data_IF_535747802506
#
_entry.id   IF_535747802506
#
_cell.length_a   1.000
_cell.length_b   1.000
_cell.length_c   1.000
_cell.angle_alpha   90.00
_cell.angle_beta   90.00
_cell.angle_gamma   90.00
#
_symmetry.space_group_name_H-M   'P 1'
#
loop_
_entity.id
_entity.type
_entity.pdbx_description
1 polymer ?
#
# COMPACT_ATOMS: atom_id res chain seq x y z
N UNK A 1 -6.21 -27.15 8.56
CA UNK A 1 -6.06 -26.26 10.07
C UNK A 1 -5.49 -26.79 10.94
N UNK A 2 -5.59 -28.41 11.78
CA UNK A 2 -4.36 -28.21 12.21
C UNK A 2 -2.42 -27.87 11.71
N UNK A 3 -2.55 -28.57 10.57
CA UNK A 3 -1.23 -28.51 10.08
C UNK A 3 -0.83 -26.85 10.12
N UNK A 4 -1.29 -25.99 9.94
CA UNK A 4 -1.61 -24.36 9.98
C UNK A 4 -0.91 -24.12 11.34
N UNK A 5 -1.69 -24.52 12.40
CA UNK A 5 -1.92 -24.31 13.88
C UNK A 5 -0.63 -24.85 14.19
N UNK A 6 0.05 -25.84 13.78
CA UNK A 6 1.33 -26.74 14.09
C UNK A 6 2.47 -26.03 13.75
N UNK A 7 2.62 -24.88 12.16
CA UNK A 7 3.03 -24.47 11.81
C UNK A 7 3.46 -23.12 12.68
N UNK A 8 2.47 -22.74 13.49
CA UNK A 8 2.26 -21.15 13.89
C UNK A 8 3.17 -21.15 15.13
N UNK A 9 2.22 -22.40 15.87
CA UNK A 9 3.18 -22.67 17.60
C UNK A 9 4.53 -23.50 17.36
N UNK A 10 5.06 -23.97 16.64
CA UNK A 10 6.67 -24.39 16.42
C UNK A 10 6.97 -22.99 16.16
N UNK A 11 6.82 -22.02 15.81
CA UNK A 11 7.23 -20.54 15.56
C UNK A 11 8.41 -20.95 14.07
N UNK A 12 7.85 -21.77 12.94
CA UNK A 12 7.87 -21.81 11.58
C UNK A 12 7.14 -20.82 11.12
N UNK A 13 6.24 -20.34 11.18
CA UNK A 13 5.10 -19.61 10.68
C UNK A 13 4.99 -18.40 11.61
N UNK A 14 5.15 -17.19 10.91
CA UNK A 14 4.30 -16.15 12.25
C UNK A 14 3.41 -15.44 11.23
N UNK A 15 2.22 -15.43 11.49
CA UNK A 15 1.31 -14.49 11.29
C UNK A 15 1.38 -13.07 11.36
N UNK A 16 1.20 -12.11 10.80
CA UNK A 16 1.62 -10.62 10.25
C UNK A 16 0.39 -9.96 9.68
N UNK A 17 0.57 -8.45 9.94
CA UNK A 17 -0.04 -7.56 9.38
C UNK A 17 0.57 -6.82 8.61
N UNK A 18 0.62 -6.49 7.02
CA UNK A 18 1.63 -5.50 6.45
C UNK A 18 1.00 -4.68 6.20
N UNK A 19 1.54 -3.18 6.31
CA UNK A 19 0.82 -1.97 5.73
C UNK A 19 1.55 -1.37 4.70
N UNK A 20 1.37 -0.57 4.08
CA UNK A 20 1.90 0.59 3.27
C UNK A 20 0.90 1.43 3.23
N UNK A 21 1.43 2.38 3.95
CA UNK A 21 0.80 4.01 4.16
C UNK A 21 1.71 4.62 2.85
N UNK A 22 1.07 5.86 1.78
CA UNK A 22 1.09 6.89 1.40
C UNK A 22 0.71 7.82 2.13
N UNK A 23 1.85 8.57 1.98
CA UNK A 23 2.12 9.86 3.03
C UNK A 23 2.31 11.03 1.89
N UNK A 24 1.53 11.84 2.59
CA UNK A 24 1.93 13.21 1.16
C UNK A 24 3.43 14.00 2.30
N UNK A 25 4.22 15.52 1.35
CA UNK A 25 5.28 15.48 1.85
C UNK A 25 4.91 16.60 3.26
N UNK A 26 3.60 16.49 3.53
CA UNK A 26 3.07 17.50 4.66
C UNK A 26 2.66 16.87 6.00
N UNK A 27 2.71 15.60 6.12
CA UNK A 27 2.96 14.64 6.73
C UNK A 27 1.39 14.16 7.28
N UNK A 28 0.63 14.63 5.95
CA UNK A 28 -1.08 13.65 6.05
C UNK A 28 -0.46 12.47 5.23
N UNK A 29 -1.26 11.28 6.21
CA UNK A 29 -1.82 10.36 5.70
C UNK A 29 -2.93 9.93 4.63
N UNK A 30 -3.36 9.69 3.70
CA UNK A 30 -3.89 9.83 2.29
C UNK A 30 -4.91 8.77 1.94
N UNK A 31 -3.33 7.45 2.70
CA UNK A 31 -4.43 5.96 2.01
C UNK A 31 -3.49 5.05 2.86
N UNK A 32 -3.92 3.89 3.39
CA UNK A 32 -3.36 2.40 4.10
C UNK A 32 -3.81 1.26 3.45
N UNK A 33 -2.79 0.60 3.20
CA UNK A 33 -3.43 -1.11 2.07
C UNK A 33 -2.84 -1.70 3.38
N UNK A 34 -3.76 -2.78 3.31
CA UNK A 34 -3.08 -4.05 4.88
C UNK A 34 -3.57 -5.01 3.80
N UNK A 35 -2.74 -5.69 4.20
CA UNK A 35 -2.81 -7.32 3.85
C UNK A 35 -2.28 -8.16 4.77
N UNK A 36 -2.93 -9.33 5.73
CA UNK A 36 -2.27 -10.24 6.24
C UNK A 36 -1.22 -11.38 5.51
N UNK A 37 -0.14 -11.33 5.99
CA UNK A 37 0.98 -12.21 5.72
C UNK A 37 1.52 -13.52 6.53
N UNK A 38 1.65 -14.49 6.26
CA UNK A 38 2.50 -15.00 6.67
C UNK A 38 4.32 -15.59 6.86
N UNK A 39 4.67 -15.13 7.74
CA UNK A 39 6.19 -15.02 7.38
C UNK A 39 7.25 -15.59 7.83
N UNK A 40 8.14 -16.17 7.30
CA UNK A 40 8.75 -17.42 7.79
C UNK A 40 10.36 -16.68 8.79
N UNK A 41 10.83 -15.66 8.01
CA UNK A 41 11.75 -14.54 8.99
C UNK A 41 11.16 -13.44 8.74
N UNK A 42 10.40 -13.30 10.31
CA UNK A 42 10.13 -11.60 10.52
C UNK A 42 11.09 -10.80 10.69
N UNK A 43 12.45 -10.75 10.90
CA UNK A 43 14.06 -9.98 11.36
C UNK A 43 14.12 -9.90 9.65
N UNK A 44 13.90 -10.80 8.93
CA UNK A 44 14.21 -10.66 7.28
C UNK A 44 12.92 -10.85 6.47
N UNK A 45 12.09 -10.12 6.57
CA UNK A 45 10.82 -10.57 5.74
C UNK A 45 11.22 -10.31 4.25
N UNK A 46 10.80 -11.31 2.96
CA UNK A 46 10.47 -10.90 1.71
C UNK A 46 10.10 -10.39 1.30
N UNK A 47 10.65 -10.45 0.31
CA UNK A 47 9.49 -9.18 -0.87
C UNK A 47 8.36 -9.55 -1.47
N UNK A 48 8.40 -11.07 -1.24
CA UNK A 48 6.67 -11.52 -1.22
C UNK A 48 5.83 -11.66 -0.17
N UNK A 49 6.77 -11.27 0.83
CA UNK A 49 5.28 -10.83 2.14
C UNK A 49 4.68 -9.63 2.28
N UNK A 50 5.56 -7.94 1.79
CA UNK A 50 4.76 -7.05 1.18
C UNK A 50 4.69 -6.57 -0.01
N UNK A 51 5.22 -7.26 -0.71
CA UNK A 51 4.94 -7.25 -2.52
C UNK A 51 3.08 -6.93 -2.34
N UNK A 52 1.98 -7.63 -2.25
CA UNK A 52 0.85 -6.86 -2.41
C UNK A 52 0.38 -5.70 -1.85
N UNK A 53 0.72 -5.43 -0.15
CA UNK A 53 0.19 -3.70 -0.33
C UNK A 53 0.74 -2.59 -0.57
N UNK A 54 2.11 -3.25 -1.55
CA UNK A 54 3.00 -2.26 -2.03
C UNK A 54 2.32 -2.10 -3.19
N UNK A 55 2.29 -2.95 -3.79
CA UNK A 55 1.52 -3.01 -5.58
C UNK A 55 0.37 -1.99 -5.39
N UNK A 56 -0.91 -2.86 -4.68
CA UNK A 56 -1.76 -2.34 -4.46
C UNK A 56 -1.93 -0.19 -4.21
N UNK A 57 -0.57 -0.18 -2.99
CA UNK A 57 0.01 1.70 -3.31
C UNK A 57 0.24 2.15 -4.39
N UNK A 58 1.40 1.54 -4.75
CA UNK A 58 1.62 2.14 -5.86
C UNK A 58 0.82 2.22 -7.25
N UNK A 59 -0.28 1.39 -7.57
CA UNK A 59 -1.32 1.27 -8.33
C UNK A 59 -2.20 2.72 -8.05
N UNK A 60 -2.84 2.66 -6.97
CA UNK A 60 -3.24 3.55 -6.43
C UNK A 60 -2.66 4.82 -7.00
N UNK A 61 -1.55 5.16 -6.36
CA UNK A 61 -0.70 6.17 -6.69
C UNK A 61 -0.34 6.67 -8.18
N UNK A 62 -0.39 5.75 -8.90
CA UNK A 62 -0.39 6.14 -10.16
C UNK A 62 -1.93 6.38 -10.76
N UNK A 63 -3.27 5.76 -10.44
CA UNK A 63 -4.63 6.29 -10.63
C UNK A 63 -4.75 7.89 -9.96
N UNK A 64 -4.39 8.33 -9.16
CA UNK A 64 -4.43 9.40 -8.39
C UNK A 64 -3.61 10.46 -9.25
N UNK A 65 -2.67 10.04 -9.75
CA UNK A 65 -1.45 11.27 -10.76
C UNK A 65 -2.74 11.32 -11.74
N UNK A 66 -2.87 10.34 -12.17
CA UNK A 66 -3.61 10.44 -13.57
C UNK A 66 -5.11 11.47 -13.30
N UNK A 67 -6.09 11.43 -12.60
CA UNK A 67 -7.23 11.93 -11.75
C UNK A 67 -6.30 13.32 -11.59
N UNK A 68 -5.36 13.69 -11.22
CA UNK A 68 -4.97 15.50 -10.69
C UNK A 68 -4.82 15.83 -12.22
N UNK A 69 -3.88 14.67 -12.77
CA UNK A 69 -3.36 15.19 -14.64
C UNK A 69 -4.86 15.56 -15.62
N UNK A 70 -5.93 14.98 -15.34
CA UNK A 70 -6.89 15.15 -15.87
C UNK A 70 -7.76 15.68 -15.49
N UNK A 71 -7.76 16.40 -14.13
CA UNK A 71 -8.97 17.81 -13.39
C UNK A 71 -7.95 18.98 -13.46
N UNK A 72 -6.43 18.90 -13.76
CA UNK A 72 -5.75 20.00 -14.28
C UNK A 72 -5.93 20.36 -15.94
N UNK A 73 -6.19 19.64 -16.55
CA UNK A 73 -6.30 19.64 -17.99
C UNK A 73 -7.60 20.05 -18.19
N UNK A 74 -9.12 19.71 -17.43
CA UNK A 74 -10.11 20.69 -17.29
C UNK A 74 -10.61 21.39 -16.83
N UNK A 75 -9.74 22.66 -16.16
CA UNK A 75 -9.98 23.38 -15.05
C UNK A 75 -9.80 24.37 -16.96
N UNK A 76 -11.34 25.42 -16.56
CA UNK A 76 -11.11 26.60 -18.00
C UNK A 76 -10.23 27.55 -17.34
N UNK A 77 -8.97 27.82 -18.64
CA UNK A 77 -8.71 29.30 -18.30
C UNK A 77 -9.35 30.24 -18.31
N UNK A 78 -9.47 30.74 -16.96
CA UNK A 78 -10.27 31.76 -16.58
C UNK A 78 -9.19 32.96 -17.28
N UNK A 79 -9.79 33.20 -18.87
CA UNK A 79 -9.57 34.55 -19.36
C UNK A 79 -10.18 35.76 -18.36
N UNK A 80 -9.23 36.30 -17.66
CA UNK A 80 -9.60 37.88 -16.81
C UNK A 80 -9.45 38.51 -18.02
N UNK A 81 -11.08 38.61 -17.89
CA UNK A 81 -11.60 39.49 -18.97
C UNK A 81 -11.51 41.34 -18.62
N UNK A 82 -10.22 42.16 -19.65
CA UNK A 82 -10.10 43.27 -19.48
C UNK A 82 -9.11 43.93 -18.64
#
# INVERSE_FOLDING_TARGET
VADYLEEVMAGRLTPVRMEARVIYRNDAEVCVFRRNADVIDVSHPHVSDWREPVTEALDWIRRERTSLVQTVTRRPVLKLAA
#
